data_IF_757131583343
#
_entry.id   IF_757131583343
#
_cell.length_a   1.000
_cell.length_b   1.000
_cell.length_c   1.000
_cell.angle_alpha   90.00
_cell.angle_beta   90.00
_cell.angle_gamma   90.00
#
_symmetry.space_group_name_H-M   'P 1'
#
loop_
_entity.id
_entity.type
_entity.pdbx_description
1 polymer ?
#
# COMPACT_ATOMS: atom_id res chain seq x y z
N UNK A 1 17.85 -14.66 14.71
CA UNK A 1 16.34 -13.86 13.71
C UNK A 1 17.09 -12.68 12.78
N UNK A 2 17.57 -12.74 11.33
CA UNK A 2 17.56 -11.54 10.65
C UNK A 2 16.75 -11.12 10.30
N UNK A 3 16.28 -9.50 11.05
CA UNK A 3 15.23 -8.72 10.77
C UNK A 3 15.70 -8.01 9.52
N UNK A 4 14.38 -8.09 8.52
CA UNK A 4 14.38 -7.89 7.51
C UNK A 4 14.69 -5.85 7.80
N UNK A 5 15.09 -5.39 6.65
CA UNK A 5 15.59 -4.09 6.73
C UNK A 5 14.15 -3.46 6.71
N UNK A 6 14.07 -2.11 7.90
CA UNK A 6 12.55 -1.32 7.73
C UNK A 6 12.12 -1.26 6.45
N UNK A 7 12.86 -0.84 4.91
CA UNK A 7 12.58 -0.22 3.95
C UNK A 7 11.94 -1.46 3.08
N UNK A 8 12.15 -2.48 3.15
CA UNK A 8 11.99 -3.54 2.57
C UNK A 8 10.54 -3.82 3.09
N UNK A 9 10.57 -3.85 4.46
CA UNK A 9 9.33 -3.90 4.07
C UNK A 9 8.23 -3.32 3.88
N UNK A 10 8.73 -1.73 3.87
CA UNK A 10 7.47 -1.23 3.24
C UNK A 10 7.66 -0.89 1.44
N UNK A 11 8.72 -1.22 0.91
CA UNK A 11 8.55 -1.53 -0.44
C UNK A 11 7.96 -2.76 -0.65
N UNK A 12 7.80 -4.02 -0.03
CA UNK A 12 6.98 -4.87 -0.01
C UNK A 12 5.55 -5.07 -0.43
N UNK A 13 4.71 -3.75 0.71
CA UNK A 13 3.50 -3.51 0.08
C UNK A 13 3.21 -3.17 -1.33
N UNK A 14 3.86 -2.21 -1.95
CA UNK A 14 3.18 -1.55 -3.14
C UNK A 14 3.09 -2.72 -4.27
N UNK A 15 4.52 -3.59 -4.19
CA UNK A 15 4.75 -4.68 -4.69
C UNK A 15 3.90 -5.60 -4.80
N UNK A 16 3.43 -6.06 -3.77
CA UNK A 16 2.52 -7.14 -3.87
C UNK A 16 1.30 -6.57 -3.87
N UNK A 17 0.32 -5.14 -3.52
CA UNK A 17 -0.52 -5.12 -4.30
C UNK A 17 -0.29 -4.57 -6.12
N UNK A 18 0.81 -4.49 -6.80
CA UNK A 18 1.23 -4.57 -8.22
C UNK A 18 0.78 -5.92 -8.45
N UNK A 19 1.63 -6.82 -8.09
CA UNK A 19 1.26 -8.34 -8.46
C UNK A 19 -0.08 -8.48 -8.51
N UNK A 20 -0.89 -8.55 -7.08
CA UNK A 20 -2.32 -8.78 -7.43
C UNK A 20 -2.87 -8.55 -8.19
N UNK A 21 -2.76 -7.01 -8.76
CA UNK A 21 -3.52 -6.27 -9.81
C UNK A 21 -2.82 -7.13 -10.83
N UNK A 22 -1.75 -7.53 -11.31
CA UNK A 22 -1.24 -8.18 -12.54
C UNK A 22 -2.05 -9.32 -12.48
N UNK A 23 -1.92 -10.11 -11.73
CA UNK A 23 -2.74 -11.57 -11.57
C UNK A 23 -4.03 -11.31 -11.77
N UNK A 24 -4.75 -10.57 -10.85
CA UNK A 24 -6.23 -10.19 -11.28
C UNK A 24 -6.74 -9.63 -12.85
N UNK A 25 -5.66 -9.27 -13.55
CA UNK A 25 -5.82 -8.81 -15.04
C UNK A 25 -5.48 -9.63 -15.89
N UNK A 26 -4.75 -10.74 -15.19
CA UNK A 26 -4.26 -12.49 -15.94
C UNK A 26 -5.43 -12.93 -16.70
N UNK A 27 -6.55 -12.57 -15.15
CA UNK A 27 -8.24 -13.84 -15.41
C UNK A 27 -8.41 -13.18 -16.28
N UNK A 28 -8.24 -12.02 -16.98
CA UNK A 28 -8.97 -11.68 -17.92
C UNK A 28 -8.94 -12.70 -19.38
N UNK A 29 -7.63 -13.26 -19.57
CA UNK A 29 -6.85 -14.07 -20.56
C UNK A 29 -6.82 -15.68 -20.17
N UNK A 30 -6.77 -15.79 -18.83
CA UNK A 30 -7.37 -17.81 -18.28
C UNK A 30 -8.78 -17.11 -17.61
N UNK A 31 -9.75 -17.10 -17.42
CA UNK A 31 -10.53 -17.33 -16.37
C UNK A 31 -10.46 -18.38 -15.49
N UNK A 32 -10.27 -18.37 -14.01
CA UNK A 32 -9.62 -19.00 -13.18
C UNK A 32 -10.14 -18.90 -11.82
N UNK A 33 -10.78 -19.23 -11.42
CA UNK A 33 -10.85 -18.52 -10.02
C UNK A 33 -9.80 -19.02 -8.35
N UNK A 34 -8.67 -19.62 -9.17
CA UNK A 34 -7.65 -19.97 -8.02
C UNK A 34 -6.62 -18.29 -8.49
N UNK A 35 -6.60 -18.03 -9.63
CA UNK A 35 -6.18 -16.90 -10.15
C UNK A 35 -6.75 -15.50 -9.30
N UNK A 36 -7.85 -15.71 -9.34
CA UNK A 36 -8.84 -14.74 -8.56
C UNK A 36 -8.35 -14.89 -6.80
N UNK A 37 -8.46 -15.88 -6.31
CA UNK A 37 -8.76 -16.31 -4.97
C UNK A 37 -6.86 -15.84 -4.51
N UNK A 38 -5.95 -16.15 -5.36
CA UNK A 38 -4.41 -15.26 -5.49
C UNK A 38 -4.51 -14.29 -5.41
N UNK A 39 -4.92 -13.54 -6.18
CA UNK A 39 -4.84 -11.94 -6.12
C UNK A 39 -6.13 -11.49 -5.01
N UNK A 40 -6.84 -11.56 -4.20
CA UNK A 40 -7.55 -11.21 -3.09
C UNK A 40 -6.35 -11.82 -2.24
N UNK A 41 -5.95 -12.62 -1.88
CA UNK A 41 -4.51 -12.89 -1.01
C UNK A 41 -3.77 -12.33 -0.90
N UNK A 42 -2.94 -11.95 -2.30
CA UNK A 42 -1.85 -11.14 -2.18
C UNK A 42 -2.37 -9.38 -1.87
N UNK A 43 -3.76 -9.29 -2.46
CA UNK A 43 -4.24 -7.51 -1.98
C UNK A 43 -4.53 -7.50 -0.63
N UNK A 44 -5.02 -9.01 -0.04
CA UNK A 44 -4.88 -8.73 1.73
C UNK A 44 -3.56 -8.81 2.77
N UNK A 45 -2.58 -9.81 2.00
CA UNK A 45 -1.51 -9.61 3.23
C UNK A 45 -0.52 -8.48 2.64
N UNK A 46 -0.57 -8.12 1.59
CA UNK A 46 0.93 -7.10 1.27
C UNK A 46 0.31 -5.39 1.90
N UNK A 47 -0.94 -5.13 1.37
CA UNK A 47 -1.27 -4.00 1.99
C UNK A 47 -1.43 -3.90 3.66
N UNK A 48 -2.01 -4.71 4.60
CA UNK A 48 -1.32 -4.76 5.56
C UNK A 48 -0.17 -4.77 6.53
N UNK A 49 0.87 -5.15 5.95
CA UNK A 49 1.89 -5.17 6.50
C UNK A 49 2.48 -3.76 5.81
N UNK A 50 2.14 -3.19 4.67
CA UNK A 50 2.30 -1.53 4.72
C UNK A 50 2.05 -0.78 5.48
N UNK A 51 0.26 -1.01 5.79
CA UNK A 51 -0.15 0.07 7.06
C UNK A 51 0.46 0.16 8.22
N UNK A 52 1.06 -0.77 8.32
CA UNK A 52 1.21 -1.70 9.75
C UNK A 52 3.11 -0.70 10.12
N UNK A 53 3.28 -0.94 9.08
CA UNK A 53 4.82 -0.68 9.13
C UNK A 53 5.21 1.20 8.60
N UNK A 54 4.09 1.48 8.02
CA UNK A 54 4.31 2.82 7.85
C UNK A 54 3.23 3.88 9.32
N UNK A 55 2.25 3.10 9.29
CA UNK A 55 1.74 3.27 10.60
C UNK A 55 2.59 3.75 12.13
N UNK A 56 3.18 2.93 11.84
CA UNK A 56 4.54 2.46 13.37
C UNK A 56 5.28 3.48 13.20
N UNK A 57 5.89 3.80 11.48
CA UNK A 57 7.19 4.79 11.45
C UNK A 57 6.74 6.22 11.95
N UNK A 58 5.36 6.72 11.14
CA UNK A 58 4.41 7.79 11.37
C UNK A 58 4.67 8.57 12.93
N UNK A 59 4.25 7.42 13.53
CA UNK A 59 4.21 6.82 15.29
C UNK A 59 5.89 7.27 15.65
N UNK A 60 6.76 6.88 15.34
CA UNK A 60 8.03 7.09 16.01
C UNK A 60 8.86 8.43 15.82
N UNK A 61 8.41 8.73 14.52
CA UNK A 61 8.71 9.87 13.76
C UNK A 61 8.20 11.44 14.23
N UNK A 62 6.64 11.01 14.75
CA UNK A 62 6.08 12.22 15.40
C UNK A 62 6.03 12.82 16.68
N UNK A 63 6.26 13.83 17.02
CA UNK A 63 6.14 14.09 18.37
C UNK A 63 4.53 13.75 18.93
N UNK A 64 4.78 13.20 20.26
CA UNK A 64 3.44 13.25 20.90
C UNK A 64 1.95 14.23 21.00
N UNK A 65 2.37 15.91 20.78
CA UNK A 65 1.57 16.36 20.54
C UNK A 65 1.19 16.82 19.35
N UNK A 66 1.74 16.11 18.58
CA UNK A 66 1.45 16.60 16.81
C UNK A 66 0.33 14.52 16.11
N UNK A 67 1.05 13.62 17.12
CA UNK A 67 0.24 12.69 16.92
C UNK A 67 -1.39 12.66 16.11
N UNK A 68 -2.22 13.70 17.11
CA UNK A 68 -3.59 13.71 16.36
C UNK A 68 -3.86 14.66 15.67
N UNK A 69 -3.10 15.69 14.72
CA UNK A 69 -2.51 16.18 13.61
C UNK A 69 -2.84 15.70 11.90
N UNK A 70 -1.48 14.46 12.94
CA UNK A 70 -0.85 13.51 11.91
C UNK A 70 -1.87 12.58 11.81
N UNK A 71 -2.27 12.12 12.93
CA UNK A 71 -3.73 10.93 12.47
C UNK A 71 -4.74 11.41 11.62
N UNK A 72 -5.28 12.81 11.61
CA UNK A 72 -6.42 13.19 11.14
C UNK A 72 -6.20 13.14 9.69
N UNK A 73 -5.10 14.08 9.44
CA UNK A 73 -4.44 13.84 7.49
C UNK A 73 -4.94 12.33 7.02
N UNK A 74 -4.25 11.26 7.91
CA UNK A 74 -4.17 10.04 7.60
C UNK A 74 -6.18 9.49 7.22
N UNK A 75 -6.40 9.92 8.33
CA UNK A 75 -8.09 9.75 8.20
C UNK A 75 -8.76 10.24 6.86
N UNK A 76 -8.09 11.72 6.40
CA UNK A 76 -8.83 12.01 5.54
C UNK A 76 -8.54 11.68 4.51
N UNK A 77 -7.21 11.12 4.40
CA UNK A 77 -6.87 10.40 3.41
C UNK A 77 -7.67 8.83 2.52
N UNK A 78 -7.98 8.32 4.40
CA UNK A 78 -9.14 6.73 3.96
C UNK A 78 -10.49 7.34 3.43
N UNK A 79 -10.78 8.47 3.85
CA UNK A 79 -12.29 9.30 3.36
C UNK A 79 -12.26 9.70 1.62
N UNK A 80 -10.77 9.05 0.92
CA UNK A 80 -10.80 9.17 -0.11
C UNK A 80 -11.21 8.04 -1.45
N UNK A 81 -11.10 6.95 -0.50
CA UNK A 81 -11.60 5.54 -0.92
C UNK A 81 -13.15 5.51 -1.41
N UNK A 82 -14.35 6.18 -0.87
CA UNK A 82 -15.05 6.03 -1.68
C UNK A 82 -15.23 7.07 -3.50
N UNK A 83 -14.56 7.34 -3.04
CA UNK A 83 -14.23 8.53 -4.51
C UNK A 83 -13.59 7.45 -5.58
N UNK A 84 -12.91 6.64 -5.18
CA UNK A 84 -12.26 5.52 -6.20
C UNK A 84 -13.33 4.54 -6.21
N UNK A 85 -14.16 4.02 -5.56
CA UNK A 85 -14.87 3.10 -5.65
C UNK A 85 -15.83 3.58 -6.45
N UNK A 86 -16.61 5.15 -6.49
CA UNK A 86 -17.26 5.54 -7.07
C UNK A 86 -17.01 5.65 -8.69
N UNK A 87 -15.25 6.07 -9.37
CA UNK A 87 -14.63 6.00 -9.80
C UNK A 87 -14.70 5.20 -11.25
N UNK A 88 -14.39 3.76 -10.14
CA UNK A 88 -14.38 1.97 -10.43
C UNK A 88 -15.85 1.80 -10.75
N UNK A 89 -16.72 2.25 -10.02
CA UNK A 89 -18.26 1.59 -10.83
C UNK A 89 -18.69 2.40 -12.01
N UNK A 90 -18.02 3.92 -11.78
CA UNK A 90 -18.47 4.62 -13.66
C UNK A 90 -17.93 3.63 -14.85
N UNK A 91 -16.58 3.56 -14.66
CA UNK A 91 -15.42 3.11 -15.43
C UNK A 91 -16.09 1.85 -15.99
N UNK A 92 -16.31 0.60 -14.66
CA UNK A 92 -16.48 -0.73 -14.87
C UNK A 92 -18.05 -0.59 -15.21
N UNK A 93 -18.96 0.15 -14.82
CA UNK A 93 -20.13 0.49 -15.51
C UNK A 93 -20.59 0.42 -17.48
N UNK A 94 -19.61 1.43 -16.96
CA UNK A 94 -19.62 2.58 -18.91
C UNK A 94 -18.64 1.56 -19.93
N UNK A 95 -17.52 0.55 -19.29
CA UNK A 95 -16.54 0.23 -20.60
C UNK A 95 -16.34 -1.43 -20.05
N UNK A 96 -16.82 -1.78 -18.86
CA UNK A 96 -16.93 -3.08 -18.75
C UNK A 96 -15.63 -3.40 -17.77
N UNK A 97 -15.70 -4.47 -17.16
CA UNK A 97 -14.80 -5.02 -15.74
C UNK A 97 -13.61 -4.98 -16.36
N UNK A 98 -13.30 -5.60 -17.69
CA UNK A 98 -11.58 -5.45 -18.28
C UNK A 98 -11.13 -4.41 -17.57
N UNK A 99 -11.49 -2.63 -18.68
CA UNK A 99 -11.08 -1.66 -18.33
C UNK A 99 -10.90 -1.75 -17.11
N UNK A 100 -11.76 -1.58 -16.38
CA UNK A 100 -11.45 -0.96 -14.85
C UNK A 100 -9.94 -1.96 -14.11
N UNK A 101 -10.37 -3.29 -14.53
CA UNK A 101 -9.28 -3.89 -14.03
C UNK A 101 -7.84 -3.30 -14.56
N UNK A 102 -7.15 -3.13 -15.82
CA UNK A 102 -6.55 -2.69 -16.69
C UNK A 102 -5.87 -0.93 -15.76
N UNK A 103 -7.32 -0.36 -15.68
CA UNK A 103 -6.99 1.28 -14.33
C UNK A 103 -6.83 0.95 -13.70
N UNK A 104 -6.90 0.01 -12.42
CA UNK A 104 -6.50 -0.46 -11.61
C UNK A 104 -4.95 -1.11 -11.56
N UNK A 105 -4.55 -1.78 -12.34
CA UNK A 105 -3.35 -2.45 -12.73
C UNK A 105 -2.15 -0.85 -12.68
N UNK A 106 -2.74 0.00 -14.12
CA UNK A 106 -1.75 1.40 -14.35
C UNK A 106 -1.30 2.24 -12.82
N UNK A 107 -2.71 2.12 -11.75
CA UNK A 107 -3.00 2.90 -10.65
C UNK A 107 -1.56 2.10 -9.12
N UNK A 108 -1.90 1.08 -9.83
CA UNK A 108 -0.79 0.58 -8.83
C UNK A 108 0.43 0.18 -9.08
N UNK A 109 0.25 0.39 -10.08
CA UNK A 109 2.10 0.16 -10.72
C UNK A 109 2.37 1.68 -10.67
N UNK A 110 2.04 2.57 -10.81
CA UNK A 110 2.65 4.45 -10.76
C UNK A 110 2.21 4.21 -8.95
N UNK A 111 1.82 3.52 -8.35
CA UNK A 111 1.88 4.30 -6.70
C UNK A 111 3.34 3.31 -6.24
N UNK A 112 3.43 1.98 -6.83
CA UNK A 112 4.83 0.74 -6.89
C UNK A 112 5.92 1.57 -7.67
N UNK A 113 6.00 2.28 -8.44
CA UNK A 113 6.92 2.93 -8.86
C UNK A 113 7.24 4.57 -8.03
N UNK A 114 6.26 5.19 -7.84
CA UNK A 114 6.57 6.24 -6.80
C UNK A 114 6.99 6.11 -5.44
N UNK A 115 6.55 4.89 -4.63
CA UNK A 115 7.60 4.59 -3.84
C UNK A 115 8.83 3.79 -4.13
N UNK A 116 9.24 3.25 -5.42
CA UNK A 116 10.39 2.70 -5.51
C UNK A 116 11.54 3.46 -5.68
N UNK A 117 10.82 5.03 -5.87
CA UNK A 117 12.15 6.33 -6.39
C UNK A 117 12.15 6.87 -5.26
N UNK A 118 11.04 6.37 -4.10
CA UNK A 118 11.51 7.41 -2.65
C UNK A 118 12.55 6.80 -1.69
N UNK A 119 13.10 7.75 -1.03
CA UNK A 119 14.37 7.45 -0.35
C UNK A 119 13.88 6.74 1.26
N UNK A 120 12.38 6.16 1.29
CA UNK A 120 11.89 5.56 2.08
C UNK A 120 12.26 3.95 1.95
N UNK A 121 12.57 3.64 1.08
CA UNK A 121 12.89 2.22 0.57
C UNK A 121 14.45 2.14 1.00
N UNK A 122 15.47 2.86 1.42
CA UNK A 122 16.41 3.24 1.12
C UNK A 122 17.07 2.87 2.74
N UNK A 123 15.42 2.86 3.78
CA UNK A 123 15.86 2.87 5.43
C UNK A 123 16.13 1.75 5.44
N UNK A 124 17.40 1.20 6.31
CA UNK A 124 18.09 0.36 7.05
C UNK A 124 17.36 0.03 8.22
N UNK A 125 16.83 1.03 8.83
CA UNK A 125 16.55 0.62 10.25
C UNK A 125 15.29 1.88 10.48
N UNK A 126 14.73 1.46 11.52
CA UNK A 126 13.48 2.14 11.49
C UNK A 126 14.09 3.77 12.44
N UNK A 127 13.90 4.48 12.50
CA UNK A 127 14.37 5.92 13.42
C UNK A 127 13.94 5.76 14.34
N UNK A 128 14.77 6.66 15.62
CA UNK A 128 14.82 5.99 17.10
C UNK A 128 13.52 7.24 16.93
N UNK A 129 12.65 7.05 18.23
CA UNK A 129 11.66 7.45 18.79
C UNK A 129 12.16 9.22 19.18
N UNK A 130 11.46 9.98 18.45
CA UNK A 130 11.92 11.45 19.35
C UNK A 130 11.00 11.66 20.68
N UNK A 131 12.05 11.66 22.06
CA UNK A 131 11.78 11.36 23.27
C UNK A 131 12.42 10.65 23.90
N UNK A 132 12.74 9.63 23.27
CA UNK A 132 13.83 8.55 24.45
C UNK A 132 15.15 8.82 24.28
N UNK A 133 15.50 9.68 25.55
CA UNK A 133 16.46 9.57 25.94
C UNK A 133 17.39 8.39 25.97
N UNK A 134 18.57 8.86 25.26
CA UNK A 134 19.88 8.10 24.99
C UNK A 134 19.81 6.77 26.19
N UNK A 135 19.77 5.87 25.95
CA UNK A 135 20.20 4.48 27.69
C UNK A 135 21.38 4.71 27.18
N UNK A 136 22.34 5.25 28.33
CA UNK A 136 23.87 5.36 28.51
C UNK A 136 23.99 3.63 28.81
#
# INVERSE_FOLDING_TARGET
>A
MQRLPFGTVIGLGPITGFAAAGVMALTILVPSPLLAALSFFLLGAGPILWVISTTTLRQSVTPPSLLGRVSAINIMSYGARPLGSALGAIVGGLYGAEMCLYLAAAIFATQALVIWLSPAVALARQPEMVGEPARC
#
